data_IF_438883402497
#
_entry.id   IF_438883402497
#
_cell.length_a   1.000
_cell.length_b   1.000
_cell.length_c   1.000
_cell.angle_alpha   90.00
_cell.angle_beta   90.00
_cell.angle_gamma   90.00
#
_symmetry.space_group_name_H-M   'P 1'
#
loop_
_entity.id
_entity.type
_entity.pdbx_description
1 polymer ?
#
# COMPACT_ATOMS: atom_id res chain seq x y z
N UNK A 1 -10.56 -17.17 -1.03
CA UNK A 1 -11.41 -16.32 -0.68
C UNK A 1 -12.43 -15.96 -1.91
N UNK A 2 -13.58 -15.91 -1.72
CA UNK A 2 -14.83 -15.15 -2.40
C UNK A 2 -14.41 -13.79 -2.56
N UNK A 3 -14.28 -12.90 -3.55
CA UNK A 3 -13.84 -11.42 -3.54
C UNK A 3 -15.29 -10.42 -2.91
N UNK A 4 -15.62 -9.91 -1.90
CA UNK A 4 -16.77 -9.09 -1.76
C UNK A 4 -16.68 -8.60 -3.05
N UNK A 5 -18.78 -8.16 -3.21
CA UNK A 5 -18.86 -8.12 -3.98
C UNK A 5 -18.72 -6.20 -3.69
N UNK A 6 -19.02 -5.17 -4.98
CA UNK A 6 -19.55 -4.20 -5.02
C UNK A 6 -20.03 -3.42 -4.06
N UNK A 7 -21.05 -3.98 -3.56
CA UNK A 7 -22.05 -3.59 -2.71
C UNK A 7 -22.08 -4.07 -1.55
N UNK A 8 -21.46 -5.27 -1.26
CA UNK A 8 -20.75 -5.80 0.50
C UNK A 8 -19.74 -4.40 0.69
N UNK A 9 -18.71 -4.39 -0.27
CA UNK A 9 -17.30 -3.17 -0.07
C UNK A 9 -18.10 -1.97 0.34
N UNK A 10 -18.99 -1.54 -0.23
CA UNK A 10 -19.63 -0.37 -0.07
C UNK A 10 -20.44 -0.01 1.38
N UNK A 11 -21.26 -1.34 1.20
CA UNK A 11 -21.89 -1.50 2.80
C UNK A 11 -20.99 -1.43 4.48
N UNK A 12 -19.67 -2.28 4.00
CA UNK A 12 -18.76 -2.47 4.50
C UNK A 12 -17.82 -0.83 5.17
N UNK A 13 -17.74 -0.05 4.19
CA UNK A 13 -17.24 1.32 3.95
C UNK A 13 -18.40 2.11 4.52
N UNK A 14 -19.12 2.39 4.56
CA UNK A 14 -20.51 2.46 5.24
C UNK A 14 -20.56 2.44 7.23
N UNK A 15 -20.62 1.36 7.01
CA UNK A 15 -20.25 0.75 8.78
C UNK A 15 -19.10 1.07 9.31
N UNK A 16 -17.63 1.51 8.81
CA UNK A 16 -16.68 2.29 9.23
C UNK A 16 -16.62 3.68 9.14
N UNK A 17 -17.65 4.06 8.61
CA UNK A 17 -17.79 5.67 8.75
C UNK A 17 -18.43 5.31 10.07
N UNK A 18 -19.39 4.96 10.78
CA UNK A 18 -20.39 4.37 12.15
C UNK A 18 -19.41 4.25 13.11
N UNK A 19 -18.13 4.01 12.86
CA UNK A 19 -16.93 4.23 13.69
C UNK A 19 -16.53 2.08 14.06
N UNK A 20 -17.58 1.84 13.03
CA UNK A 20 -17.11 0.08 13.07
C UNK A 20 -16.35 -0.26 12.13
N UNK A 21 -15.43 -1.34 12.68
CA UNK A 21 -14.30 -2.23 11.66
C UNK A 21 -14.64 -3.74 11.85
N UNK A 22 -15.69 -3.95 11.15
CA UNK A 22 -15.15 -5.47 11.44
C UNK A 22 -13.64 -5.81 10.35
N UNK A 23 -12.98 -6.61 11.16
CA UNK A 23 -12.00 -7.61 10.44
C UNK A 23 -12.50 -8.90 9.99
N UNK A 24 -12.51 -9.77 8.99
CA UNK A 24 -12.95 -10.95 8.60
C UNK A 24 -12.11 -12.12 9.96
N UNK A 25 -12.75 -12.60 10.48
CA UNK A 25 -11.90 -13.95 11.42
C UNK A 25 -11.19 -12.75 12.81
N UNK A 26 -11.85 -11.23 12.95
CA UNK A 26 -12.01 -11.07 14.27
C UNK A 26 -13.07 -10.45 14.82
N UNK A 27 -13.57 -10.57 16.14
CA UNK A 27 -14.96 -9.68 16.87
C UNK A 27 -14.66 -7.91 16.61
N UNK A 28 -15.61 -7.68 15.75
CA UNK A 28 -15.70 -5.94 15.02
C UNK A 28 -15.04 -5.57 17.22
N UNK A 29 -13.73 -4.46 16.30
CA UNK A 29 -13.64 -3.72 16.96
C UNK A 29 -14.08 -2.38 17.33
N UNK A 30 -14.25 -1.75 18.43
CA UNK A 30 -14.71 -0.18 18.30
C UNK A 30 -13.29 0.65 16.84
N UNK A 31 -13.55 1.33 15.86
CA UNK A 31 -12.73 1.63 15.38
C UNK A 31 -12.82 3.68 15.64
N UNK A 32 -12.45 4.63 16.39
CA UNK A 32 -12.63 5.38 16.58
C UNK A 32 -11.70 6.53 15.02
N UNK A 33 -12.54 7.12 14.24
CA UNK A 33 -12.63 7.84 12.89
C UNK A 33 -11.87 8.69 13.55
N UNK A 34 -11.65 10.15 13.00
CA UNK A 34 -11.04 9.04 11.79
C UNK A 34 -9.35 8.30 11.98
N UNK A 35 -8.35 8.82 13.30
CA UNK A 35 -7.89 7.84 13.69
C UNK A 35 -7.46 7.75 14.74
N UNK A 36 -7.38 6.34 14.86
CA UNK A 36 -7.22 5.66 16.64
C UNK A 36 -5.76 5.42 16.99
N UNK A 37 -4.71 6.33 17.74
CA UNK A 37 -3.84 5.52 18.07
C UNK A 37 -3.34 4.84 19.05
N UNK A 38 -4.58 4.36 19.74
CA UNK A 38 -4.65 3.50 20.45
C UNK A 38 -4.94 2.00 19.83
N UNK A 39 -5.27 1.92 18.81
CA UNK A 39 -5.79 0.83 17.87
C UNK A 39 -3.90 0.35 17.22
N UNK A 40 -3.32 1.04 17.24
CA UNK A 40 -1.98 0.96 16.79
C UNK A 40 -1.20 -0.27 17.09
N UNK A 41 -1.74 -0.55 18.46
CA UNK A 41 -0.12 -1.67 19.34
C UNK A 41 -1.89 -2.33 19.92
N UNK A 42 -3.06 -2.25 19.58
CA UNK A 42 -4.05 -3.12 19.96
C UNK A 42 -4.53 -4.44 19.29
N UNK A 43 -4.46 -5.55 19.97
CA UNK A 43 -5.11 -6.90 19.69
C UNK A 43 -3.86 -7.68 19.06
N UNK A 44 -3.98 -8.64 18.47
CA UNK A 44 -2.85 -9.59 17.36
C UNK A 44 -2.26 -9.01 16.60
N UNK A 45 -1.51 -9.61 16.04
CA UNK A 45 -0.32 -9.51 15.08
C UNK A 45 -0.87 -9.34 13.68
N UNK A 46 -1.98 -10.17 13.60
CA UNK A 46 -3.01 -9.87 11.88
C UNK A 46 -3.59 -8.01 12.40
N UNK A 47 -4.18 -7.59 13.28
CA UNK A 47 -4.53 -6.55 13.28
C UNK A 47 -3.58 -5.49 13.12
N UNK A 48 -2.34 -5.85 14.03
CA UNK A 48 -1.36 -4.66 13.76
C UNK A 48 -0.66 -4.20 12.48
N UNK A 49 -0.62 -5.89 11.68
CA UNK A 49 -0.35 -5.60 10.71
C UNK A 49 -1.13 -4.76 9.82
N UNK A 50 -2.60 -5.08 9.57
CA UNK A 50 -3.78 -4.78 8.63
C UNK A 50 -3.62 -3.19 9.06
N UNK A 51 -3.82 -2.68 10.11
CA UNK A 51 -4.22 -1.20 10.63
C UNK A 51 -2.92 -0.86 10.23
N UNK A 52 -1.98 -0.94 10.74
CA UNK A 52 -0.36 -0.50 9.99
C UNK A 52 -0.01 -0.03 8.92
N UNK A 53 -0.59 -1.21 7.83
CA UNK A 53 -0.81 -1.65 6.53
C UNK A 53 -1.80 -0.48 5.90
N UNK A 54 -2.78 0.03 6.16
CA UNK A 54 -3.48 1.04 5.73
C UNK A 54 -4.76 0.40 5.39
N UNK A 55 -5.37 -0.87 6.48
CA UNK A 55 -6.69 -0.85 5.62
C UNK A 55 -7.86 -0.52 5.81
N UNK A 56 -7.56 0.29 6.67
CA UNK A 56 -8.74 1.41 6.60
C UNK A 56 -9.05 2.33 5.78
N UNK A 57 -8.05 3.14 5.13
CA UNK A 57 -8.15 3.46 3.96
C UNK A 57 -8.19 2.76 2.66
N UNK A 58 -7.79 1.33 3.02
CA UNK A 58 -7.57 0.83 1.65
C UNK A 58 -9.42 0.57 1.19
N UNK A 59 -10.02 0.20 2.30
CA UNK A 59 -11.40 -0.04 2.38
C UNK A 59 -11.98 1.35 1.36
N UNK A 60 -12.02 2.28 2.05
CA UNK A 60 -12.69 3.65 1.90
C UNK A 60 -11.96 4.13 0.92
N UNK A 61 -11.31 3.89 0.02
CA UNK A 61 -10.59 4.21 -1.35
C UNK A 61 -11.18 3.36 -2.33
N UNK A 62 -11.26 2.38 -1.93
CA UNK A 62 -12.28 1.09 -2.51
C UNK A 62 -13.63 1.26 -3.07
N UNK A 63 -14.27 1.67 -1.74
CA UNK A 63 -15.61 2.34 -2.36
C UNK A 63 -15.89 3.42 -2.73
N UNK A 64 -14.88 4.53 -2.67
CA UNK A 64 -15.45 5.65 -3.50
C UNK A 64 -14.74 5.46 -5.37
N UNK A 65 -14.38 4.39 -5.14
CA UNK A 65 -13.79 4.61 -6.97
C UNK A 65 -15.31 3.48 -7.10
N UNK A 66 -16.19 2.85 -6.30
CA UNK A 66 -17.52 2.23 -6.94
C UNK A 66 -18.16 2.58 -6.81
N UNK A 67 -18.53 3.90 -5.87
CA UNK A 67 -19.53 4.97 -5.33
C UNK A 67 -19.05 6.10 -4.88
N UNK A 68 -19.09 6.89 -5.62
CA UNK A 68 -18.00 8.57 -5.16
C UNK A 68 -18.39 9.20 -4.46
N UNK A 69 -18.89 8.65 -3.11
CA UNK A 69 -19.46 9.57 -2.30
C UNK A 69 -18.14 10.30 -1.45
N UNK A 70 -17.99 11.53 -1.18
CA UNK A 70 -16.66 12.48 -0.87
C UNK A 70 -16.59 12.03 0.80
N UNK A 71 -17.58 11.57 1.32
CA UNK A 71 -17.42 10.82 3.04
C UNK A 71 -16.54 9.67 3.16
N UNK A 72 -16.35 8.86 2.22
CA UNK A 72 -15.01 7.95 1.75
C UNK A 72 -13.58 8.34 1.69
N UNK A 73 -13.66 9.41 0.39
CA UNK A 73 -12.68 9.97 0.47
C UNK A 73 -11.88 11.12 2.07
N UNK A 74 -13.10 11.48 2.59
CA UNK A 74 -12.86 12.77 3.13
C UNK A 74 -12.01 11.64 4.75
N UNK A 75 -12.80 10.74 4.98
CA UNK A 75 -12.21 9.67 6.18
C UNK A 75 -11.44 9.01 5.94
N UNK A 76 -10.71 8.55 4.69
CA UNK A 76 -9.40 8.23 3.88
C UNK A 76 -7.92 9.47 4.65
N UNK A 77 -8.40 10.12 3.62
CA UNK A 77 -7.77 11.51 4.00
C UNK A 77 -7.24 11.68 5.32
N UNK A 78 -8.63 11.53 6.72
CA UNK A 78 -8.04 12.51 7.59
C UNK A 78 -7.36 11.27 8.33
N UNK A 79 -7.74 10.09 7.69
CA UNK A 79 -7.08 8.31 8.59
C UNK A 79 -5.38 9.08 8.50
N UNK A 80 -5.20 9.38 7.10
CA UNK A 80 -4.13 9.07 6.60
C UNK A 80 -3.27 10.72 7.29
N UNK A 81 -3.46 11.59 7.61
CA UNK A 81 -3.40 12.71 8.53
C UNK A 81 -3.04 12.44 9.73
N UNK A 82 -3.57 12.36 10.72
CA UNK A 82 -4.14 11.30 11.48
C UNK A 82 -2.79 9.97 11.57
N UNK A 83 -2.35 9.49 10.82
CA UNK A 83 -1.05 8.42 11.17
C UNK A 83 -0.06 9.52 10.68
N UNK A 84 0.11 10.16 9.73
CA UNK A 84 1.01 11.15 9.24
C UNK A 84 1.74 11.97 10.68
N UNK A 85 0.54 12.15 11.69
CA UNK A 85 0.93 12.95 12.79
C UNK A 85 1.83 12.15 13.74
N UNK A 86 0.87 11.01 14.18
CA UNK A 86 1.23 9.98 14.71
C UNK A 86 2.87 9.04 14.81
N UNK A 87 2.89 9.20 13.07
CA UNK A 87 4.14 8.65 12.75
C UNK A 87 5.19 9.49 13.23
N UNK A 88 5.46 10.55 12.84
CA UNK A 88 6.32 11.79 12.53
C UNK A 88 6.74 11.91 14.14
N UNK A 89 5.80 11.96 15.32
CA UNK A 89 6.11 11.78 16.67
C UNK A 89 6.60 10.83 16.64
N UNK A 90 7.24 9.58 16.27
CA UNK A 90 7.53 8.27 16.85
C UNK A 90 9.34 8.34 16.24
N UNK A 91 9.64 7.39 17.65
CA UNK A 91 11.72 7.73 17.45
C UNK A 91 11.91 6.18 18.02
N UNK A 92 11.28 5.25 18.21
CA UNK A 92 11.42 4.42 18.86
C UNK A 92 10.31 2.85 17.81
N UNK A 93 11.05 2.08 17.80
CA UNK A 93 10.46 0.66 17.07
C UNK A 93 9.53 0.33 17.93
N UNK A 94 8.07 0.16 17.65
CA UNK A 94 6.95 -0.25 18.44
C UNK A 94 6.33 -1.05 17.80
N UNK A 95 5.88 -2.04 17.87
CA UNK A 95 4.55 -3.35 17.46
C UNK A 95 5.16 -3.49 16.10
N UNK A 96 3.91 -3.47 14.54
CA UNK A 96 4.54 -3.38 13.38
C UNK A 96 4.09 -2.00 12.59
N UNK A 97 4.50 -1.12 13.18
CA UNK A 97 4.31 0.17 12.93
C UNK A 97 5.15 -0.01 11.52
N UNK A 98 6.52 -0.57 11.55
CA UNK A 98 7.60 -0.53 10.86
C UNK A 98 7.99 -1.66 9.78
N UNK A 99 6.75 -2.36 10.06
CA UNK A 99 6.82 -4.09 9.26
C UNK A 99 6.83 -3.72 8.59
N UNK A 100 7.73 -4.46 7.09
CA UNK A 100 8.01 -4.09 5.72
C UNK A 100 6.73 -4.52 5.18
N UNK A 101 5.73 -5.35 5.36
CA UNK A 101 4.34 -5.77 4.56
C UNK A 101 3.78 -4.63 4.89
N UNK A 102 3.48 -4.15 6.04
CA UNK A 102 2.99 -2.84 6.59
C UNK A 102 3.72 -1.56 5.82
N UNK A 103 4.54 -1.51 5.59
CA UNK A 103 5.22 -0.15 4.95
C UNK A 103 5.05 -0.08 3.31
N UNK A 104 5.26 -1.39 2.93
CA UNK A 104 4.74 -1.61 1.28
C UNK A 104 3.20 -1.80 1.38
N UNK A 105 2.41 -1.60 2.18
CA UNK A 105 0.73 -1.80 1.57
C UNK A 105 0.66 0.02 2.00
N UNK A 106 1.49 0.78 2.75
CA UNK A 106 1.17 1.94 3.25
C UNK A 106 1.15 3.00 1.69
N UNK A 107 2.66 2.45 1.26
CA UNK A 107 3.11 2.83 -0.36
C UNK A 107 2.08 2.74 -1.10
N UNK A 108 1.53 1.67 -1.27
CA UNK A 108 0.47 1.61 -2.55
C UNK A 108 -0.56 2.30 -2.34
N UNK A 109 -1.17 2.42 -0.66
CA UNK A 109 -2.33 3.21 -0.81
C UNK A 109 -2.49 4.66 -0.71
N UNK A 110 -1.05 4.90 -0.34
CA UNK A 110 -0.92 6.85 -0.10
C UNK A 110 -0.81 6.84 -1.76
N UNK A 111 -0.43 6.17 -3.35
CA UNK A 111 -0.37 6.37 -4.36
C UNK A 111 -1.49 6.28 -4.89
N UNK A 112 -2.64 5.61 -4.78
CA UNK A 112 -3.49 5.10 -5.07
C UNK A 112 -4.85 6.76 -4.71
N UNK A 113 -4.55 7.14 -2.80
CA UNK A 113 -5.00 7.79 -2.46
C UNK A 113 -4.52 9.33 -3.22
N UNK A 114 -3.64 9.90 -3.35
CA UNK A 114 -2.94 10.53 -3.54
C UNK A 114 -3.65 11.05 -5.55
N UNK A 115 -3.48 9.88 -6.26
CA UNK A 115 -4.09 9.90 -7.73
C UNK A 115 -6.04 10.52 -7.60
N UNK A 116 -6.10 10.15 -6.66
CA UNK A 116 -8.17 10.51 -6.34
C UNK A 116 -7.81 11.81 -5.48
N UNK A 117 -7.43 12.21 -4.67
CA UNK A 117 -7.46 12.97 -3.76
C UNK A 117 -6.54 14.67 -4.29
N UNK A 118 -6.15 14.55 -5.16
CA UNK A 118 -5.41 15.64 -5.79
C UNK A 118 -5.92 16.40 -7.06
N UNK A 119 -7.29 15.65 -7.05
CA UNK A 119 -7.94 16.19 -8.34
C UNK A 119 -9.80 16.36 -7.95
N UNK A 120 -9.78 16.11 -5.99
CA UNK A 120 -11.30 16.17 -5.96
C UNK A 120 -11.30 17.28 -5.60
N UNK A 121 -12.67 17.53 -5.34
CA UNK A 121 -13.21 18.91 -4.29
C UNK A 121 -12.64 19.02 -2.93
N UNK A 122 -11.94 18.28 -2.62
CA UNK A 122 -11.55 18.17 -0.73
C UNK A 122 -9.97 18.64 -0.91
N UNK A 123 -9.89 18.67 -1.73
CA UNK A 123 -7.94 18.90 -2.29
C UNK A 123 -7.92 20.34 -1.45
N UNK A 124 -6.81 19.97 -0.36
CA UNK A 124 -6.44 21.42 0.24
C UNK A 124 -5.02 21.48 0.11
N UNK A 125 -4.70 22.58 0.01
CA UNK A 125 -3.29 22.59 -0.24
C UNK A 125 -2.12 22.02 0.92
N UNK A 126 -2.65 22.87 2.31
CA UNK A 126 -1.77 22.23 3.45
C UNK A 126 -1.54 20.48 3.94
N UNK A 127 -2.84 20.39 3.87
CA UNK A 127 -3.59 18.93 3.73
C UNK A 127 -2.32 17.61 2.92
N UNK A 128 -2.31 18.17 1.53
CA UNK A 128 -1.34 18.30 0.31
C UNK A 128 0.14 18.02 0.93
N UNK A 129 1.08 18.60 1.22
CA UNK A 129 1.65 18.86 1.70
C UNK A 129 2.33 17.67 3.55
N UNK A 130 0.96 17.83 3.99
CA UNK A 130 1.64 16.48 4.75
C UNK A 130 1.12 15.39 4.21
N UNK A 131 0.25 14.88 3.21
CA UNK A 131 0.32 14.00 2.26
C UNK A 131 1.54 13.33 1.63
N UNK A 132 2.41 14.35 1.09
CA UNK A 132 3.52 13.96 0.22
C UNK A 132 4.87 14.12 1.49
N UNK A 133 4.40 14.59 2.00
CA UNK A 133 5.83 14.15 3.35
C UNK A 133 5.82 12.55 3.53
N UNK A 134 4.46 12.75 3.99
CA UNK A 134 4.46 10.98 4.13
C UNK A 134 4.48 10.07 3.80
N UNK A 135 4.34 9.94 2.24
CA UNK A 135 4.73 9.16 1.28
C UNK A 135 6.05 9.57 0.93
N UNK A 136 6.85 10.85 0.97
CA UNK A 136 8.78 10.88 0.58
C UNK A 136 8.99 9.85 1.69
N UNK A 137 8.26 9.86 3.31
CA UNK A 137 9.23 9.38 4.29
C UNK A 137 8.82 8.01 4.33
N UNK A 138 7.66 7.35 3.71
CA UNK A 138 7.13 5.75 3.02
C UNK A 138 8.28 5.43 2.01
N UNK A 139 8.41 6.23 1.15
CA UNK A 139 9.31 5.77 0.12
C UNK A 139 11.11 5.66 0.36
N UNK A 140 11.45 6.15 1.56
CA UNK A 140 12.52 6.32 2.40
C UNK A 140 12.67 5.03 2.70
N UNK A 141 11.86 4.89 3.26
CA UNK A 141 11.80 3.48 4.29
C UNK A 141 11.98 2.11 3.58
N UNK A 142 11.28 2.28 1.95
CA UNK A 142 11.04 1.12 1.18
C UNK A 142 12.78 0.75 0.50
N UNK A 143 13.28 2.19 0.35
CA UNK A 143 14.07 2.24 -0.30
C UNK A 143 15.75 1.84 0.75
N UNK A 144 15.22 1.60 2.23
CA UNK A 144 16.39 1.26 2.98
C UNK A 144 16.86 0.09 2.65
N UNK A 145 18.27 -0.28 2.83
CA UNK A 145 18.71 -1.85 2.16
C UNK A 145 18.42 -2.32 3.86
N UNK A 146 18.47 -1.33 4.74
CA UNK A 146 18.07 -2.49 6.20
C UNK A 146 16.51 -3.22 6.34
N UNK A 147 15.37 -2.96 5.84
CA UNK A 147 14.48 -3.45 5.65
C UNK A 147 13.84 -3.78 4.76
N UNK A 148 14.70 -3.85 3.58
CA UNK A 148 14.49 -4.71 2.48
C UNK A 148 14.75 -5.82 2.45
N UNK A 149 13.67 -7.03 2.18
CA UNK A 149 13.66 -8.73 2.32
C UNK A 149 13.95 -8.77 0.83
N UNK A 150 15.15 -9.31 0.66
CA UNK A 150 15.10 -9.83 -0.76
C UNK A 150 14.95 -10.94 -0.79
N UNK A 151 14.87 -11.62 -2.33
CA UNK A 151 14.50 -13.03 -2.75
C UNK A 151 13.14 -13.54 -2.18
N UNK A 152 12.03 -12.74 -2.28
CA UNK A 152 10.92 -13.53 -1.56
C UNK A 152 9.89 -12.13 -1.84
N UNK A 153 8.25 -12.71 -1.79
CA UNK A 153 7.06 -12.15 -2.14
C UNK A 153 7.05 -10.88 -1.56
N UNK A 154 8.06 -10.59 -0.35
CA UNK A 154 8.05 -9.08 0.30
C UNK A 154 8.96 -8.22 -0.65
N UNK A 155 9.44 -8.78 -0.71
CA UNK A 155 10.88 -7.46 -1.44
C UNK A 155 9.90 -7.36 -2.67
N UNK A 156 9.01 -8.38 -3.49
CA UNK A 156 8.42 -8.31 -4.57
C UNK A 156 7.47 -6.83 -4.45
N UNK A 157 6.70 -7.19 -2.92
CA UNK A 157 5.46 -5.93 -2.81
C UNK A 157 6.69 -4.41 -1.89
N UNK A 158 7.06 -4.75 -1.74
CA UNK A 158 8.09 -3.37 -1.13
C UNK A 158 8.26 -2.86 -2.56
N UNK A 159 9.08 -3.90 -3.64
CA UNK A 159 9.49 -2.85 -4.76
C UNK A 159 7.85 -2.24 -5.79
N UNK A 160 6.89 -2.94 -5.70
CA UNK A 160 5.58 -2.42 -6.18
C UNK A 160 5.00 -1.32 -5.17
N UNK A 161 4.91 -1.48 -4.32
CA UNK A 161 4.73 0.04 -3.32
C UNK A 161 5.78 1.60 -3.79
N UNK A 162 7.10 0.96 -3.75
CA UNK A 162 8.20 2.53 -4.41
C UNK A 162 7.65 2.81 -5.63
N UNK A 163 7.64 1.86 -6.52
CA UNK A 163 7.11 2.26 -7.73
C UNK A 163 6.24 2.92 -8.19
N UNK A 164 5.22 2.34 -7.25
CA UNK A 164 3.91 2.94 -7.61
C UNK A 164 3.75 4.52 -7.08
N UNK A 165 4.40 4.74 -6.22
CA UNK A 165 4.56 6.14 -5.12
C UNK A 165 5.71 6.89 -6.30
N UNK A 166 7.01 6.63 -6.82
CA UNK A 166 7.61 7.20 -8.01
C UNK A 166 6.56 7.51 -9.30
N UNK A 167 5.84 6.47 -9.63
CA UNK A 167 4.63 6.65 -10.53
C UNK A 167 3.97 8.17 -10.76
N UNK A 168 3.30 7.98 -9.12
CA UNK A 168 1.98 8.73 -8.77
C UNK A 168 2.37 10.47 -7.76
N UNK A 169 3.79 10.24 -7.76
CA UNK A 169 4.39 11.93 -7.08
C UNK A 169 5.47 11.86 -8.23
N UNK A 170 5.57 12.29 -9.61
CA UNK A 170 6.95 12.40 -10.18
C UNK A 170 7.14 13.61 -9.90
N UNK A 171 6.39 14.62 -9.82
CA UNK A 171 7.05 15.85 -9.24
C UNK A 171 7.64 16.25 -8.23
N UNK A 172 8.02 14.88 -7.43
CA UNK A 172 8.42 14.75 -5.89
C UNK A 172 9.88 14.02 -5.71
N UNK A 173 11.18 15.10 -5.99
CA UNK A 173 12.41 14.52 -5.85
C UNK A 173 12.65 13.47 -4.72
N UNK A 174 11.82 13.99 -3.36
CA UNK A 174 12.00 13.72 -2.44
C UNK A 174 11.74 11.71 -2.29
N UNK A 175 10.71 11.65 -3.32
CA UNK A 175 10.30 10.34 -3.69
C UNK A 175 11.11 9.82 -5.35
N UNK A 176 10.94 10.58 -6.00
CA UNK A 176 11.51 10.56 -7.61
C UNK A 176 12.67 9.97 -7.03
N UNK A 177 13.52 10.45 -6.65
CA UNK A 177 15.29 10.06 -6.75
C UNK A 177 15.72 8.60 -6.24
N UNK A 178 14.63 7.81 -5.94
CA UNK A 178 14.97 6.35 -5.95
C UNK A 178 13.99 5.56 -6.99
N UNK A 179 14.16 6.34 -8.08
CA UNK A 179 13.45 5.38 -9.39
C UNK A 179 14.45 4.08 -9.89
N UNK A 180 15.91 4.82 -9.36
CA UNK A 180 17.06 3.64 -10.33
C UNK A 180 17.45 2.45 -9.81
N UNK A 181 17.31 3.04 -8.30
CA UNK A 181 17.32 1.71 -7.31
C UNK A 181 16.28 0.96 -7.53
N UNK A 182 14.68 1.29 -7.39
CA UNK A 182 13.79 0.66 -7.05
C UNK A 182 13.25 -0.46 -8.72
N UNK A 183 13.90 0.49 -9.83
CA UNK A 183 13.73 -0.40 -10.97
C UNK A 183 14.78 -1.55 -11.34
N UNK A 184 16.06 -1.41 -10.92
CA UNK A 184 17.17 -2.34 -10.33
C UNK A 184 16.66 -3.35 -9.58
N UNK A 185 16.27 -3.00 -8.60
CA UNK A 185 15.50 -4.19 -7.52
C UNK A 185 14.34 -5.17 -8.15
N UNK A 186 13.77 -4.71 -8.94
CA UNK A 186 12.81 -5.09 -9.27
C UNK A 186 13.26 -5.95 -10.12
N UNK A 187 13.91 -5.40 -11.25
CA UNK A 187 14.61 -6.77 -11.92
C UNK A 187 15.05 -7.80 -11.57
N UNK A 188 15.86 -7.30 -10.68
CA UNK A 188 16.65 -8.47 -9.95
C UNK A 188 15.67 -9.51 -9.34
N UNK A 189 14.87 -8.57 -8.47
CA UNK A 189 13.88 -9.66 -8.02
C UNK A 189 12.59 -10.29 -8.69
N UNK A 190 12.80 -9.87 -10.10
CA UNK A 190 12.06 -10.52 -11.12
C UNK A 190 12.60 -11.77 -11.57
N UNK A 191 13.99 -12.04 -11.54
CA UNK A 191 14.78 -13.20 -12.13
C UNK A 191 14.64 -14.24 -11.23
N UNK A 192 14.75 -13.77 -9.59
CA UNK A 192 14.94 -14.80 -8.24
C UNK A 192 13.19 -15.14 -8.48
N UNK A 193 12.69 -14.40 -8.40
CA UNK A 193 11.01 -14.90 -7.92
C UNK A 193 10.46 -15.82 -8.88
N UNK A 194 10.25 -15.39 -10.28
CA UNK A 194 10.07 -16.37 -11.41
C UNK A 194 10.96 -17.37 -11.90
N UNK A 195 10.63 -19.16 -12.23
CA UNK A 195 11.57 -19.97 -12.58
C UNK A 195 11.41 -19.80 -14.15
N UNK A 196 12.11 -20.39 -15.17
CA UNK A 196 12.40 -20.37 -16.69
C UNK A 196 10.28 -20.64 -17.09
N UNK A 197 10.03 -21.24 -16.34
CA UNK A 197 8.67 -21.69 -16.65
C UNK A 197 7.19 -20.72 -16.37
N UNK A 198 7.87 -19.69 -15.64
CA UNK A 198 7.40 -18.88 -14.92
C UNK A 198 6.44 -19.38 -13.61
N UNK A 199 6.50 -20.16 -12.88
CA UNK A 199 6.53 -20.37 -11.59
C UNK A 199 7.18 -19.40 -10.77
N UNK A 200 6.34 -19.28 -9.86
CA UNK A 200 6.45 -18.28 -8.97
C UNK A 200 7.14 -19.10 -7.46
N UNK A 201 8.33 -18.87 -7.27
CA UNK A 201 9.34 -19.68 -6.28
C UNK A 201 9.05 -19.69 -5.16
N UNK A 202 7.76 -19.12 -4.54
CA UNK A 202 7.89 -19.24 -3.09
C UNK A 202 6.46 -20.69 -2.66
N UNK A 203 6.83 -21.45 -2.27
CA UNK A 203 6.48 -22.79 -2.33
C UNK A 203 5.09 -22.78 -1.39
N UNK A 204 3.89 -22.15 -1.63
CA UNK A 204 2.54 -22.29 -1.37
C UNK A 204 1.91 -21.96 -2.89
N UNK A 205 1.32 -23.01 -3.27
CA UNK A 205 0.10 -22.51 -4.10
C UNK A 205 -1.02 -21.89 -4.18
N UNK A 206 -0.87 -21.12 -2.85
CA UNK A 206 -1.96 -19.38 -2.60
C UNK A 206 -1.43 -18.85 -2.62
N UNK A 207 -0.04 -18.52 -2.93
CA UNK A 207 1.26 -17.53 -3.06
C UNK A 207 1.46 -17.51 -4.72
N UNK A 208 1.21 -18.53 -4.88
CA UNK A 208 1.20 -18.18 -6.67
C UNK A 208 0.49 -17.72 -7.37
N UNK A 209 -0.93 -17.44 -7.18
CA UNK A 209 -1.88 -16.26 -7.73
C UNK A 209 -1.43 -14.84 -7.05
N UNK A 210 -0.98 -14.86 -6.15
CA UNK A 210 -0.48 -13.26 -5.70
C UNK A 210 0.56 -12.96 -6.23
N UNK A 211 1.46 -13.96 -6.05
CA UNK A 211 2.63 -13.75 -6.67
C UNK A 211 2.81 -13.30 -8.18
N UNK A 212 1.85 -13.72 -9.44
CA UNK A 212 1.18 -13.75 -10.74
C UNK A 212 0.66 -12.19 -10.91
N UNK A 213 0.11 -11.95 -9.52
CA UNK A 213 -0.58 -10.38 -9.88
C UNK A 213 0.33 -9.20 -9.21
N UNK A 214 1.11 -9.62 -8.50
CA UNK A 214 2.54 -8.44 -8.22
C UNK A 214 3.71 -8.24 -9.23
N UNK A 215 4.03 -10.00 -10.20
CA UNK A 215 4.73 -9.68 -11.16
C UNK A 215 4.25 -9.15 -12.56
N UNK A 216 2.63 -9.22 -12.45
CA UNK A 216 2.26 -7.98 -13.70
C UNK A 216 2.13 -6.67 -13.38
N UNK A 217 1.59 -6.52 -11.94
CA UNK A 217 2.14 -5.27 -11.50
C UNK A 217 3.32 -4.29 -11.63
N UNK A 218 4.05 -4.83 -11.47
CA UNK A 218 5.82 -4.64 -11.53
C UNK A 218 6.05 -4.44 -13.04
N UNK A 219 5.76 -5.87 -13.84
CA UNK A 219 5.66 -5.16 -15.03
C UNK A 219 5.34 -4.24 -15.63
N UNK A 220 3.79 -3.96 -15.69
CA UNK A 220 3.38 -3.08 -16.01
C UNK A 220 3.66 -1.32 -15.56
N UNK A 221 4.48 -1.48 -14.27
CA UNK A 221 4.97 0.21 -14.19
C UNK A 221 6.19 0.07 -14.34
N UNK A 222 6.87 -0.96 -14.43
CA UNK A 222 8.05 -1.05 -15.23
C UNK A 222 8.22 -0.30 -16.49
N UNK A 223 7.06 -0.72 -17.64
CA UNK A 223 6.98 -0.05 -18.78
C UNK A 223 6.18 1.12 -18.83
N UNK A 224 5.23 1.65 -17.83
CA UNK A 224 5.46 3.13 -17.83
C UNK A 224 6.35 3.83 -17.49
N UNK A 225 7.49 3.56 -16.30
CA UNK A 225 9.01 3.92 -16.75
C UNK A 225 10.04 3.52 -17.70
N UNK A 226 9.35 3.77 -18.84
CA UNK A 226 10.26 3.65 -19.88
C UNK A 226 11.26 2.45 -19.58
N UNK A 227 11.46 1.29 -18.65
CA UNK A 227 11.99 -0.07 -18.92
C UNK A 227 11.66 -0.89 -19.97
N UNK A 228 12.68 -1.12 -20.58
CA UNK A 228 12.47 -2.61 -21.06
C UNK A 228 12.37 -3.75 -20.13
N UNK A 229 11.40 -4.67 -19.48
CA UNK A 229 11.45 -5.51 -19.65
C UNK A 229 11.87 -6.67 -20.25
N UNK A 230 12.63 -7.93 -20.30
CA UNK A 230 13.41 -8.74 -20.72
C UNK A 230 11.94 -9.63 -21.07
N UNK A 231 11.71 -10.21 -22.26
CA UNK A 231 11.02 -10.81 -23.11
C UNK A 231 10.39 -12.25 -22.63
N UNK A 232 9.75 -12.59 -22.62
CA UNK A 232 9.14 -13.85 -21.69
C UNK A 232 8.63 -14.01 -20.35
N UNK A 233 8.56 -12.73 -19.35
CA UNK A 233 7.92 -12.30 -18.04
C UNK A 233 6.40 -12.61 -18.59
N UNK A 234 6.05 -12.25 -19.33
CA UNK A 234 4.22 -11.52 -19.21
C UNK A 234 3.78 -13.13 -20.14
N UNK A 235 4.68 -13.65 -20.74
CA UNK A 235 4.44 -14.88 -21.94
C UNK A 235 4.27 -15.80 -20.80
N UNK A 236 5.01 -16.23 -19.73
CA UNK A 236 5.15 -17.09 -18.88
C UNK A 236 4.08 -17.18 -17.69
N UNK A 237 3.75 -15.99 -17.83
CA UNK A 237 2.41 -15.73 -16.78
C UNK A 237 0.81 -16.31 -16.88
#
# INVERSE_FOLDING_TARGET
>A
MPRETSDQLVALARTMLEGKFPVAGISSRPLRLPFDKSAVFAGNSYWQLRYSGFSVPAVLIRAYREVPDERFLAAARDFILGWEAFERARWLPKGLVWNDHAIAARGVILAEFWHLYRRSALFEVAEAERIVELAARTAALLANKRLYTYASNHGMVQNVGLLKLIILFPEFDAITRYRHMAVERTLAQLQYYLSEEGIVREHSIGYHAYGVWLVQGAVKFLQHLGTRVPSGYLERL
#
